data_IF_193037263648
#
_entry.id   IF_193037263648
#
_cell.length_a   1.000
_cell.length_b   1.000
_cell.length_c   1.000
_cell.angle_alpha   90.00
_cell.angle_beta   90.00
_cell.angle_gamma   90.00
#
_symmetry.space_group_name_H-M   'P 1'
#
loop_
_entity.id
_entity.type
_entity.pdbx_description
1 polymer ?
#
# COMPACT_ATOMS: atom_id res chain seq x y z
N UNK A 1 -8.18 7.93 2.10
CA UNK A 1 -8.42 7.16 1.11
C UNK A 1 -7.66 7.70 -0.26
N UNK A 2 -7.72 6.68 -1.29
CA UNK A 2 -6.79 7.13 -2.86
C UNK A 2 -7.71 6.72 -3.68
N UNK A 3 -7.26 7.38 -4.88
CA UNK A 3 -8.47 6.79 -6.25
C UNK A 3 -7.17 7.19 -7.48
N UNK A 4 -7.12 5.96 -7.87
CA UNK A 4 -6.40 5.24 -9.21
C UNK A 4 -7.04 4.62 -10.06
N UNK A 5 -6.84 4.94 -11.30
CA UNK A 5 -6.82 4.37 -12.52
C UNK A 5 -6.47 2.98 -12.61
N UNK A 6 -7.21 2.02 -13.41
CA UNK A 6 -6.59 0.33 -13.57
C UNK A 6 -5.08 1.03 -14.53
N UNK A 7 -3.78 0.40 -13.86
CA UNK A 7 -2.37 0.78 -14.73
C UNK A 7 -1.80 1.42 -13.96
N UNK A 8 -2.40 2.71 -13.04
CA UNK A 8 -1.41 3.23 -12.07
C UNK A 8 -0.98 3.30 -11.09
N UNK A 9 0.35 3.99 -10.72
CA UNK A 9 1.33 3.44 -9.58
C UNK A 9 0.90 4.32 -8.64
N UNK A 10 0.85 4.25 -7.40
CA UNK A 10 1.33 5.23 -6.02
C UNK A 10 2.20 4.60 -5.07
N UNK A 11 2.86 5.65 -4.66
CA UNK A 11 4.04 5.43 -3.67
C UNK A 11 3.27 5.52 -2.51
N UNK A 12 3.12 4.88 -0.86
CA UNK A 12 2.83 5.02 0.09
C UNK A 12 3.61 6.47 0.98
N UNK A 13 5.06 6.58 0.76
CA UNK A 13 5.70 7.24 1.38
C UNK A 13 5.70 7.42 2.52
N UNK A 14 5.39 6.08 2.98
CA UNK A 14 5.73 6.14 4.49
C UNK A 14 6.82 6.52 5.30
N UNK A 15 7.18 7.15 6.17
CA UNK A 15 8.03 7.92 7.00
C UNK A 15 8.37 7.07 8.01
N UNK A 16 9.29 6.33 8.40
CA UNK A 16 9.54 5.39 10.18
C UNK A 16 10.65 6.38 11.08
N UNK A 17 9.96 6.42 12.24
CA UNK A 17 10.60 6.91 13.16
C UNK A 17 11.33 5.99 14.18
N UNK A 18 12.26 6.02 14.92
CA UNK A 18 13.42 6.02 14.18
C UNK A 18 14.22 5.59 12.76
N UNK A 19 14.45 6.03 11.90
CA UNK A 19 15.00 5.50 10.63
C UNK A 19 15.62 4.17 10.20
N UNK A 20 16.17 3.67 11.45
CA UNK A 20 16.99 2.24 11.40
C UNK A 20 15.65 1.10 11.89
N UNK A 21 14.37 1.33 12.04
CA UNK A 21 13.24 0.48 11.92
C UNK A 21 12.51 0.51 10.44
N UNK A 22 13.14 1.24 9.74
CA UNK A 22 11.91 1.24 8.14
C UNK A 22 12.45 -0.23 7.02
N UNK A 23 13.69 -1.04 7.43
CA UNK A 23 13.83 -2.50 7.42
C UNK A 23 12.91 -3.51 7.89
N UNK A 24 11.97 -3.28 9.06
CA UNK A 24 10.73 -3.98 9.38
C UNK A 24 9.93 -4.03 8.68
N UNK A 25 9.56 -2.82 8.14
CA UNK A 25 8.39 -2.66 7.40
C UNK A 25 8.12 -3.67 6.27
N UNK A 26 6.37 -4.05 6.43
CA UNK A 26 5.80 -4.98 6.11
C UNK A 26 4.58 -4.36 5.54
N UNK A 27 4.30 -4.73 4.02
CA UNK A 27 3.07 -4.29 3.14
C UNK A 27 2.14 -5.49 3.02
N UNK A 28 1.11 -5.52 3.48
CA UNK A 28 0.08 -5.90 3.05
C UNK A 28 -1.24 -5.27 2.11
N UNK A 29 -1.75 -6.54 1.61
CA UNK A 29 -3.01 -5.85 1.12
C UNK A 29 -4.52 -7.09 1.72
N UNK A 30 -5.66 -6.55 1.57
CA UNK A 30 -6.65 -7.52 1.93
C UNK A 30 -7.32 -8.06 0.81
N UNK A 31 -7.07 -7.53 -0.67
CA UNK A 31 -7.55 -7.69 -2.17
C UNK A 31 -6.51 -7.94 -3.39
N UNK A 32 -5.58 -8.71 -3.08
CA UNK A 32 -4.52 -9.43 -4.11
C UNK A 32 -4.56 -9.12 -5.56
N UNK A 33 -5.63 -9.22 -5.50
CA UNK A 33 -6.24 -8.92 -7.25
C UNK A 33 -6.74 -7.85 -7.79
N UNK A 34 -7.06 -6.63 -6.80
CA UNK A 34 -7.12 -4.92 -6.92
C UNK A 34 -6.20 -4.42 -7.17
N UNK A 35 -5.02 -4.64 -6.27
CA UNK A 35 -3.86 -3.84 -6.15
C UNK A 35 -2.54 -4.67 -5.74
N UNK A 36 -1.25 -4.62 -6.18
CA UNK A 36 -0.15 -5.50 -5.52
C UNK A 36 0.94 -4.49 -5.09
N UNK A 37 1.55 -4.80 -4.25
CA UNK A 37 2.58 -3.95 -3.82
C UNK A 37 4.07 -4.14 -3.28
N UNK A 38 5.11 -3.62 -4.18
CA UNK A 38 6.39 -4.50 -3.92
C UNK A 38 7.00 -3.71 -2.71
N UNK A 39 8.49 -4.12 -2.66
CA UNK A 39 9.01 -4.04 -1.05
C UNK A 39 9.40 -2.72 -0.74
N UNK A 40 9.22 -1.84 -1.90
CA UNK A 40 9.61 -0.63 -1.45
C UNK A 40 8.25 0.64 -0.88
N UNK A 41 7.22 -0.27 -1.07
CA UNK A 41 5.68 0.63 -0.95
C UNK A 41 5.03 1.13 -2.41
N UNK A 42 5.69 0.87 -3.17
CA UNK A 42 4.66 1.04 -4.63
C UNK A 42 3.38 0.11 -4.81
N UNK A 43 2.63 1.05 -4.28
CA UNK A 43 0.97 0.11 -4.97
C UNK A 43 1.06 0.51 -6.63
N UNK A 44 0.47 -0.57 -7.32
CA UNK A 44 -0.07 -0.97 -8.10
C UNK A 44 -1.48 -1.25 -8.41
N UNK A 45 -2.43 -0.52 -9.15
CA UNK A 45 -3.61 -0.68 -9.21
C UNK A 45 -3.78 -1.63 -10.72
N UNK A 46 -4.52 -2.62 -10.23
CA UNK A 46 -4.57 -3.82 -11.18
C UNK A 46 -5.76 -4.27 -11.79
N UNK A 47 -6.50 -4.07 -11.17
CA UNK A 47 -8.02 -4.29 -11.21
C UNK A 47 -9.31 -3.15 -10.79
N UNK A 48 -10.24 -2.74 -11.48
CA UNK A 48 -11.11 -2.10 -10.53
C UNK A 48 -11.76 -2.70 -9.46
N UNK A 49 -12.10 -1.88 -7.65
CA UNK A 49 -12.84 -2.36 -6.79
C UNK A 49 -11.68 -1.72 -5.98
N UNK A 50 -12.18 -1.69 -4.92
CA UNK A 50 -11.66 -1.06 -3.38
C UNK A 50 -10.36 -2.06 -2.76
N UNK A 51 -9.40 -1.96 -2.38
CA UNK A 51 -8.88 -2.61 -1.55
C UNK A 51 -8.25 -1.34 -0.58
N UNK A 52 -7.89 -2.60 0.55
CA UNK A 52 -7.39 -1.71 2.06
C UNK A 52 -5.55 -2.11 2.05
N UNK A 53 -4.75 -1.21 1.85
CA UNK A 53 -3.65 -1.28 2.22
C UNK A 53 -3.42 -0.89 3.74
N UNK A 54 -2.01 -2.37 4.13
CA UNK A 54 -1.94 -2.35 5.69
C UNK A 54 -0.21 -1.85 5.16
N UNK A 55 0.58 -0.80 6.25
CA UNK A 55 1.97 -0.94 6.47
C UNK A 55 2.07 -1.51 7.79
N UNK A 56 2.71 -1.94 8.24
CA UNK A 56 3.25 -2.19 9.48
C UNK A 56 4.90 -2.46 10.18
N UNK A 57 4.85 -1.51 10.77
CA UNK A 57 6.55 -2.16 11.71
C UNK A 57 6.54 -2.16 12.91
N UNK A 58 6.98 -3.70 13.30
CA UNK A 58 7.28 -4.15 14.75
C UNK A 58 5.74 -4.17 14.95
N UNK A 59 5.25 -3.62 16.17
CA UNK A 59 3.62 -3.86 16.67
C UNK A 59 2.97 -2.56 16.70
N UNK A 60 3.34 -1.32 15.32
CA UNK A 60 2.77 -0.55 15.34
C UNK A 60 2.40 -0.59 13.90
N UNK A 61 0.91 -0.29 13.51
CA UNK A 61 0.84 -0.20 11.81
C UNK A 61 -0.34 0.79 11.46
N UNK A 62 -0.63 1.26 10.22
CA UNK A 62 -1.25 2.16 9.30
C UNK A 62 -1.71 1.57 8.23
N UNK A 63 -2.85 2.01 7.94
CA UNK A 63 -3.65 1.73 6.80
C UNK A 63 -4.33 2.61 5.59
N UNK A 64 -4.16 2.51 4.38
CA UNK A 64 -4.68 3.65 3.34
C UNK A 64 -5.85 2.83 2.56
N UNK A 65 -6.90 2.99 1.99
CA UNK A 65 -7.86 2.65 1.17
C UNK A 65 -7.87 3.53 -0.07
N UNK A 66 -7.42 2.25 -0.45
CA UNK A 66 -7.29 2.65 -2.82
C UNK A 66 -8.73 2.28 -3.18
N UNK A 67 -8.92 3.34 -3.68
CA UNK A 67 -10.22 2.53 -5.13
C UNK A 67 -9.51 2.82 -6.18
N UNK A 68 -9.91 1.69 -6.91
CA UNK A 68 -9.50 1.59 -8.15
C UNK A 68 -10.43 1.81 -9.67
N UNK A 69 -10.75 3.37 -10.31
CA UNK A 69 -11.55 2.45 -11.24
C UNK A 69 -11.10 2.60 -12.86
N UNK A 70 -12.56 2.09 -13.16
CA UNK A 70 -11.51 1.52 -14.76
C UNK A 70 -10.97 3.10 -15.92
#
# INVERSE_FOLDING_TARGET
MKTLKVGDTYDLNVVVEPSNQSKLLKYTTDQTNIVSINSDGQVTAEAQGIATVKATVGNMSDTITINVEA
#
